data_IF_379416002318
#
_entry.id   IF_379416002318
#
_cell.length_a   1.000
_cell.length_b   1.000
_cell.length_c   1.000
_cell.angle_alpha   90.00
_cell.angle_beta   90.00
_cell.angle_gamma   90.00
#
_symmetry.space_group_name_H-M   'P 1'
#
loop_
_entity.id
_entity.type
_entity.pdbx_description
1 polymer ?
#
# COMPACT_ATOMS: atom_id res chain seq x y z
N UNK A 1 -13.73 -20.77 -36.50
CA UNK A 1 -12.48 -21.26 -36.49
C UNK A 1 -11.70 -20.34 -35.28
N UNK A 2 -12.30 -19.60 -34.33
CA UNK A 2 -11.33 -18.24 -34.08
C UNK A 2 -11.10 -18.35 -32.75
N UNK A 3 -11.68 -19.23 -31.39
CA UNK A 3 -11.60 -19.47 -30.22
C UNK A 3 -10.77 -20.45 -29.88
N UNK A 4 -10.07 -21.33 -30.54
CA UNK A 4 -9.12 -22.28 -29.94
C UNK A 4 -8.39 -22.49 -29.53
N UNK A 5 -7.52 -21.37 -29.04
CA UNK A 5 -6.52 -20.87 -28.06
C UNK A 5 -7.56 -20.82 -26.57
N UNK A 6 -8.41 -20.09 -26.42
CA UNK A 6 -9.09 -19.36 -25.18
C UNK A 6 -9.58 -21.00 -24.85
N UNK A 7 -10.25 -21.71 -25.54
CA UNK A 7 -10.90 -23.10 -24.87
C UNK A 7 -9.89 -23.86 -24.70
N UNK A 8 -8.28 -23.87 -25.73
CA UNK A 8 -7.70 -24.62 -25.21
C UNK A 8 -6.49 -24.54 -24.18
N UNK A 9 -6.44 -22.94 -23.73
CA UNK A 9 -6.76 -22.21 -22.41
C UNK A 9 -7.03 -22.78 -21.46
N UNK A 10 -8.47 -22.77 -21.40
CA UNK A 10 -9.39 -23.00 -20.28
C UNK A 10 -9.01 -24.84 -19.99
N UNK A 11 -9.40 -25.24 -21.09
CA UNK A 11 -8.74 -26.75 -21.14
C UNK A 11 -7.60 -27.37 -20.35
N UNK A 12 -6.86 -26.29 -20.24
CA UNK A 12 -5.23 -26.67 -19.48
C UNK A 12 -5.15 -26.24 -18.21
N UNK A 13 -5.93 -24.91 -18.24
CA UNK A 13 -6.44 -24.76 -16.75
C UNK A 13 -7.21 -25.90 -16.17
N UNK A 14 -8.03 -26.80 -16.45
CA UNK A 14 -8.58 -27.86 -15.93
C UNK A 14 -7.79 -28.94 -15.45
N UNK A 15 -6.61 -28.90 -16.68
CA UNK A 15 -5.56 -29.96 -16.48
C UNK A 15 -4.65 -29.36 -15.02
N UNK A 16 -4.64 -28.94 -15.14
CA UNK A 16 -3.64 -28.14 -13.74
C UNK A 16 -4.55 -28.22 -12.53
N UNK A 17 -5.89 -28.12 -12.67
CA UNK A 17 -6.64 -28.28 -11.54
C UNK A 17 -6.86 -30.22 -11.00
N UNK A 18 -7.00 -30.27 -12.05
CA UNK A 18 -6.81 -32.09 -11.86
C UNK A 18 -5.85 -32.72 -11.57
N UNK A 19 -4.45 -32.00 -11.86
CA UNK A 19 -3.07 -32.52 -11.57
C UNK A 19 -2.82 -32.00 -9.82
N UNK A 20 -3.42 -30.78 -9.23
CA UNK A 20 -3.17 -30.33 -8.30
C UNK A 20 -4.15 -31.59 -7.24
N UNK A 21 -5.04 -32.05 -8.00
CA UNK A 21 -6.50 -33.01 -6.96
C UNK A 21 -5.94 -34.45 -6.99
N UNK A 22 -5.23 -35.01 -8.28
CA UNK A 22 -4.12 -35.89 -8.08
C UNK A 22 -2.98 -35.84 -8.89
N UNK A 23 -2.15 -35.16 -7.30
CA UNK A 23 -0.36 -34.90 -8.56
C UNK A 23 0.13 -36.15 -9.53
N UNK A 24 0.10 -37.53 -8.77
CA UNK A 24 0.73 -38.82 -9.57
C UNK A 24 -0.11 -39.60 -10.57
N UNK A 25 -1.30 -38.97 -10.67
CA UNK A 25 -2.51 -39.60 -11.49
C UNK A 25 -2.88 -40.85 -11.64
N UNK A 26 -2.42 -41.09 -10.51
CA UNK A 26 -3.28 -43.27 -9.92
C UNK A 26 -4.69 -42.60 -9.60
N UNK A 27 -5.34 -41.89 -9.88
CA UNK A 27 -6.92 -42.01 -9.25
C UNK A 27 -7.23 -42.08 -7.57
N UNK A 28 -5.61 -42.44 -6.89
CA UNK A 28 -6.08 -41.95 -5.18
C UNK A 28 -5.69 -40.52 -5.52
N UNK A 29 -6.77 -39.90 -4.07
CA UNK A 29 -6.74 -38.51 -4.14
C UNK A 29 -6.24 -37.91 -2.85
N UNK A 30 -5.06 -39.16 -1.88
CA UNK A 30 -5.24 -39.04 -0.53
C UNK A 30 -4.35 -38.15 -0.65
N UNK A 31 -3.18 -37.86 -1.48
CA UNK A 31 -2.68 -36.87 -1.71
C UNK A 31 -2.41 -35.79 -2.19
N UNK A 32 -3.68 -35.47 -2.18
CA UNK A 32 -4.37 -34.16 -3.33
C UNK A 32 -3.54 -33.24 -2.23
N UNK A 33 -3.19 -31.90 -3.50
CA UNK A 33 -2.95 -30.72 -2.86
C UNK A 33 -3.74 -29.51 -2.94
N UNK A 34 -5.18 -30.05 -3.49
CA UNK A 34 -5.63 -28.60 -4.38
C UNK A 34 -6.82 -28.27 -3.12
N UNK A 35 -6.55 -29.01 -2.33
CA UNK A 35 -7.50 -28.02 -1.22
C UNK A 35 -6.63 -26.89 -0.48
N UNK A 36 -5.23 -27.32 -0.34
CA UNK A 36 -4.37 -26.25 0.59
C UNK A 36 -3.61 -25.42 -0.69
N UNK A 37 -4.14 -25.42 -1.62
CA UNK A 37 -3.36 -24.44 -2.93
C UNK A 37 -3.87 -23.12 -3.59
N UNK A 38 -3.73 -22.40 -3.13
CA UNK A 38 -4.12 -20.67 -3.76
C UNK A 38 -3.92 -20.53 -5.52
N UNK A 39 -5.00 -20.92 -6.21
CA UNK A 39 -4.75 -20.26 -7.70
C UNK A 39 -5.29 -19.01 -8.22
N UNK A 40 -4.25 -18.37 -8.86
CA UNK A 40 -4.55 -17.28 -8.90
C UNK A 40 -4.57 -17.08 -11.32
N UNK A 41 -5.90 -17.18 -11.62
CA UNK A 41 -5.78 -16.75 -13.18
C UNK A 41 -5.66 -15.68 -13.04
N UNK A 42 -4.92 -14.88 -13.97
CA UNK A 42 -5.00 -13.19 -14.32
C UNK A 42 -4.49 -13.08 -15.77
N UNK A 43 -4.89 -11.78 -16.27
CA UNK A 43 -3.97 -11.63 -17.68
C UNK A 43 -2.77 -10.47 -17.74
N UNK A 44 -1.77 -10.28 -18.32
CA UNK A 44 -1.01 -9.07 -17.78
C UNK A 44 -1.26 -7.96 -18.51
N UNK A 45 -2.39 -7.90 -19.86
CA UNK A 45 -2.88 -6.73 -20.29
C UNK A 45 -4.20 -6.89 -20.89
N UNK A 46 -4.96 -5.75 -20.85
CA UNK A 46 -6.14 -5.57 -22.43
C UNK A 46 -6.14 -6.43 -23.35
N UNK A 47 -6.99 -6.75 -24.07
CA UNK A 47 -7.18 -7.78 -25.62
C UNK A 47 -6.36 -6.97 -26.87
N UNK A 48 -5.96 -7.81 -27.32
CA UNK A 48 -5.74 -7.27 -28.87
C UNK A 48 -6.28 -5.76 -29.31
N UNK A 49 -5.36 -4.89 -30.33
CA UNK A 49 -5.85 -4.28 -31.24
C UNK A 49 -6.51 -4.88 -32.33
N UNK A 50 -6.69 -3.78 -33.39
CA UNK A 50 -7.59 -4.22 -34.70
C UNK A 50 -8.42 -4.96 -34.87
N UNK A 51 -8.75 -5.62 -35.62
CA UNK A 51 -10.08 -6.43 -35.97
C UNK A 51 -10.25 -7.33 -35.13
N UNK A 52 -9.15 -8.05 -34.60
CA UNK A 52 -9.06 -9.10 -33.70
C UNK A 52 -9.82 -8.52 -32.36
N UNK A 53 -9.89 -7.53 -31.91
CA UNK A 53 -10.36 -7.22 -30.97
C UNK A 53 -12.08 -6.82 -31.28
N UNK A 54 -12.67 -6.56 -31.90
CA UNK A 54 -14.21 -6.20 -32.80
C UNK A 54 -14.25 -7.80 -32.71
N UNK A 55 -14.06 -8.73 -33.50
CA UNK A 55 -14.16 -9.91 -34.10
C UNK A 55 -14.05 -11.00 -32.64
N UNK A 56 -13.72 -10.31 -31.74
CA UNK A 56 -13.65 -11.08 -30.59
C UNK A 56 -14.34 -10.60 -29.27
N UNK A 57 -15.09 -9.89 -29.29
CA UNK A 57 -15.27 -8.77 -28.31
C UNK A 57 -14.45 -8.76 -27.22
N UNK A 58 -12.93 -8.84 -27.04
CA UNK A 58 -12.04 -9.39 -26.76
C UNK A 58 -12.05 -8.45 -25.09
N UNK A 59 -12.56 -7.68 -25.09
CA UNK A 59 -12.53 -6.11 -23.92
C UNK A 59 -13.97 -6.42 -23.70
N UNK A 60 -14.92 -7.06 -23.91
CA UNK A 60 -16.04 -6.55 -23.38
C UNK A 60 -16.60 -5.27 -23.11
N UNK A 61 -16.87 -5.00 -24.22
CA UNK A 61 -17.55 -3.42 -24.36
C UNK A 61 -16.60 -2.27 -23.62
N UNK A 62 -15.49 -2.33 -23.13
CA UNK A 62 -14.49 -1.74 -22.47
C UNK A 62 -13.45 -0.78 -23.74
N UNK A 63 -13.90 0.23 -23.31
CA UNK A 63 -12.78 1.48 -23.97
C UNK A 63 -11.34 0.89 -24.23
N UNK A 64 -10.86 1.26 -25.30
CA UNK A 64 -9.19 1.05 -25.28
C UNK A 64 -8.88 -0.61 -25.92
N UNK A 65 -7.72 -1.15 -25.72
CA UNK A 65 -6.81 -2.12 -25.82
C UNK A 65 -5.54 -2.13 -25.69
N UNK A 66 -4.57 -3.34 -25.52
CA UNK A 66 -3.37 -3.74 -25.27
C UNK A 66 -2.75 -2.34 -25.52
N UNK A 67 -2.03 -1.97 -24.63
CA UNK A 67 -0.84 -0.39 -24.51
C UNK A 67 -1.70 0.36 -24.57
N UNK A 68 -3.08 0.85 -24.19
CA UNK A 68 -3.95 1.72 -23.72
C UNK A 68 -3.65 2.26 -22.62
N UNK A 69 -4.38 3.06 -21.87
CA UNK A 69 -4.79 3.50 -20.53
C UNK A 69 -5.97 3.56 -20.18
N UNK A 70 -7.01 3.54 -20.84
CA UNK A 70 -8.10 2.62 -21.02
C UNK A 70 -8.76 1.66 -20.56
N UNK A 71 -9.74 1.52 -20.06
CA UNK A 71 -10.13 0.62 -18.96
C UNK A 71 -10.10 -0.46 -19.73
N UNK A 72 -10.85 -1.04 -21.28
CA UNK A 72 -10.12 -2.01 -21.85
C UNK A 72 -8.81 -2.43 -21.99
N UNK A 73 -7.51 -1.92 -22.27
CA UNK A 73 -6.39 -1.81 -21.91
C UNK A 73 -5.35 -1.95 -20.67
N UNK A 74 -5.88 -1.84 -19.58
CA UNK A 74 -5.88 -2.50 -18.27
C UNK A 74 -6.43 -2.81 -16.95
N UNK A 75 -7.93 -3.10 -17.20
CA UNK A 75 -8.88 -3.93 -16.79
C UNK A 75 -8.38 -5.15 -17.13
N UNK A 76 -8.41 -6.15 -16.16
CA UNK A 76 -8.22 -7.87 -17.09
C UNK A 76 -9.19 -8.52 -15.96
N UNK A 77 -9.73 -9.82 -16.45
CA UNK A 77 -9.94 -10.61 -15.82
C UNK A 77 -8.91 -11.38 -14.22
N UNK A 78 -9.86 -11.53 -13.51
CA UNK A 78 -8.86 -11.95 -12.27
C UNK A 78 -9.64 -12.86 -11.89
N UNK A 79 -9.31 -13.99 -11.03
CA UNK A 79 -10.02 -15.13 -10.59
C UNK A 79 -9.27 -15.98 -9.74
N UNK A 80 -9.60 -15.90 -8.12
CA UNK A 80 -8.59 -16.06 -7.17
C UNK A 80 -9.75 -17.83 -6.56
N UNK A 81 -9.14 -19.16 -6.39
CA UNK A 81 -9.93 -20.22 -5.72
C UNK A 81 -8.85 -20.87 -5.13
N UNK A 82 -9.01 -20.77 -3.68
CA UNK A 82 -8.36 -21.53 -2.70
C UNK A 82 -9.68 -22.42 -1.28
N UNK A 83 -9.51 -23.35 -1.32
CA UNK A 83 -10.51 -23.99 -0.72
C UNK A 83 -10.12 -24.09 0.88
N UNK A 84 -9.34 -24.28 0.98
CA UNK A 84 -9.16 -24.45 2.63
C UNK A 84 -8.81 -23.00 3.11
N UNK A 85 -8.75 -21.91 2.81
CA UNK A 85 -9.17 -20.40 2.87
C UNK A 85 -10.35 -19.41 2.78
N UNK A 86 -10.60 -20.07 1.48
CA UNK A 86 -11.92 -19.05 0.80
C UNK A 86 -12.79 -19.64 1.30
N UNK A 87 -13.21 -19.37 2.28
CA UNK A 87 -14.47 -19.89 3.13
C UNK A 87 -16.15 -18.99 3.14
N UNK A 88 -17.53 -19.36 3.66
CA UNK A 88 -18.18 -18.57 3.43
C UNK A 88 -18.48 -17.12 4.05
N UNK A 89 -17.26 -17.18 5.08
CA UNK A 89 -16.85 -15.98 5.97
C UNK A 89 -16.02 -14.63 4.98
N UNK A 90 -15.33 -15.22 3.65
CA UNK A 90 -14.77 -14.80 2.61
C UNK A 90 -16.04 -13.69 2.03
N UNK A 91 -14.43 -12.44 1.77
CA UNK A 91 -15.68 -11.66 1.21
C UNK A 91 -15.50 -12.05 -0.68
N UNK A 92 -14.63 -12.85 -0.80
CA UNK A 92 -14.64 -13.61 -2.43
C UNK A 92 -14.74 -15.03 -2.35
N UNK A 93 -16.12 -15.29 -1.61
CA UNK A 93 -16.77 -16.91 -1.41
C UNK A 93 -16.92 -17.67 -2.62
N UNK A 94 -17.29 -18.66 -2.85
CA UNK A 94 -17.22 -19.77 -4.33
C UNK A 94 -18.29 -18.94 -4.99
N UNK A 95 -18.73 -18.67 -6.21
CA UNK A 95 -19.18 -17.78 -7.04
C UNK A 95 -20.00 -16.46 -6.53
N UNK A 96 -18.75 -15.85 -5.55
CA UNK A 96 -19.03 -14.47 -5.54
C UNK A 96 -18.31 -13.27 -6.18
N UNK A 97 -18.17 -11.88 -5.96
CA UNK A 97 -17.36 -11.43 -6.45
C UNK A 97 -17.20 -10.18 -5.79
N UNK A 98 -15.74 -9.36 -5.93
CA UNK A 98 -15.43 -8.11 -5.06
C UNK A 98 -15.33 -6.91 -6.06
N UNK A 99 -15.66 -5.37 -5.47
CA UNK A 99 -15.76 -4.24 -6.02
C UNK A 99 -14.63 -3.77 -5.66
N UNK A 100 -13.32 -4.61 -4.92
CA UNK A 100 -12.20 -3.83 -4.33
C UNK A 100 -11.52 -3.85 -6.00
N UNK A 101 -11.46 -2.45 -5.96
CA UNK A 101 -9.94 -2.21 -7.17
C UNK A 101 -8.54 -2.69 -6.81
N UNK A 102 -8.26 -4.26 -7.38
CA UNK A 102 -6.74 -4.55 -7.02
C UNK A 102 -5.55 -3.98 -8.32
N UNK A 103 -4.41 -4.17 -8.19
CA UNK A 103 -3.43 -3.70 -9.31
C UNK A 103 -2.61 -5.85 -8.86
N UNK A 104 -1.65 -5.69 -10.41
CA UNK A 104 -0.97 -6.69 -10.09
C UNK A 104 -0.02 -7.29 -9.15
N UNK A 105 0.68 -5.28 -8.78
CA UNK A 105 1.25 -5.28 -7.26
C UNK A 105 0.61 -5.84 -6.13
N UNK A 106 -0.43 -6.09 -6.34
CA UNK A 106 -1.33 -6.86 -4.80
C UNK A 106 -1.07 -7.99 -4.37
N UNK A 107 -0.52 -8.56 -5.28
CA UNK A 107 -0.08 -9.86 -5.49
C UNK A 107 1.00 -10.17 -4.34
N UNK A 108 1.81 -9.19 -5.06
CA UNK A 108 3.48 -9.71 -3.98
C UNK A 108 3.25 -9.60 -2.63
N UNK A 109 2.40 -8.83 -1.68
CA UNK A 109 2.17 -8.26 -0.31
C UNK A 109 1.09 -9.32 0.10
N UNK A 110 0.53 -9.78 -1.30
CA UNK A 110 -0.79 -10.88 -0.73
C UNK A 110 0.18 -12.32 -0.58
N UNK A 111 0.62 -12.74 -1.35
CA UNK A 111 1.72 -14.06 -1.20
C UNK A 111 2.71 -13.73 -0.12
N UNK A 112 3.29 -12.86 -0.15
CA UNK A 112 3.94 -12.62 2.02
C UNK A 112 3.20 -13.27 2.60
N UNK A 113 1.94 -12.26 3.10
CA UNK A 113 1.09 -12.27 3.86
C UNK A 113 0.77 -13.89 4.02
N UNK A 114 0.01 -14.44 2.96
CA UNK A 114 -0.76 -15.83 3.27
C UNK A 114 1.17 -16.72 3.63
N UNK A 115 1.66 -16.54 3.13
CA UNK A 115 2.73 -17.49 3.14
C UNK A 115 3.65 -17.28 4.49
N UNK A 116 3.31 -16.16 5.42
CA UNK A 116 4.08 -15.96 6.06
C UNK A 116 5.16 -15.24 6.44
N UNK A 117 5.72 -14.82 5.54
CA UNK A 117 7.15 -14.36 4.71
C UNK A 117 6.82 -12.78 5.03
N UNK A 118 8.21 -11.82 5.48
CA UNK A 118 7.85 -10.83 5.77
C UNK A 118 7.62 -9.99 4.04
N UNK A 119 6.83 -8.96 4.42
CA UNK A 119 6.36 -8.21 3.21
C UNK A 119 8.02 -7.35 3.10
N UNK A 120 8.29 -6.87 1.43
CA UNK A 120 9.38 -5.68 1.33
C UNK A 120 8.56 -4.50 1.09
N UNK A 121 9.57 -3.84 1.90
CA UNK A 121 9.67 -2.27 1.86
C UNK A 121 9.38 -1.23 1.27
N UNK A 122 8.31 -0.40 1.20
CA UNK A 122 8.23 0.26 -0.23
C UNK A 122 7.54 0.34 -1.50
N UNK A 123 6.68 -0.81 -1.27
CA UNK A 123 6.07 -1.65 -2.43
C UNK A 123 4.51 -0.51 -2.59
N UNK A 124 4.49 -0.79 -3.70
CA UNK A 124 3.03 -0.09 -4.34
C UNK A 124 2.03 -1.06 -4.11
N UNK A 125 1.78 -2.15 -3.37
CA UNK A 125 0.83 -3.53 -3.69
C UNK A 125 0.22 -2.96 -2.35
N UNK A 126 -1.29 -3.67 -2.13
CA UNK A 126 -1.92 -3.62 -0.69
C UNK A 126 -2.47 -5.17 -0.56
N UNK A 127 -1.74 -6.36 0.71
CA UNK A 127 -2.32 -7.48 0.90
C UNK A 127 -3.48 -7.73 0.52
N UNK A 128 -3.93 -8.16 -0.31
CA UNK A 128 -5.97 -8.98 -0.38
C UNK A 128 -6.02 -10.46 0.74
N UNK A 129 -4.98 -10.43 1.58
CA UNK A 129 -4.95 -11.80 2.06
C UNK A 129 -6.09 -11.29 3.22
N UNK A 130 -6.75 -10.76 3.78
CA UNK A 130 -8.49 -10.56 4.57
C UNK A 130 -8.90 -10.66 4.12
N UNK A 131 -9.51 -9.92 2.48
CA UNK A 131 -10.38 -10.21 1.58
C UNK A 131 -10.78 -11.77 1.22
N UNK A 132 -9.77 -12.63 1.03
CA UNK A 132 -9.65 -13.77 0.84
C UNK A 132 -9.76 -14.68 1.74
N UNK A 133 -9.32 -14.65 3.10
CA UNK A 133 -9.57 -15.86 3.97
C UNK A 133 -10.94 -15.21 5.06
N UNK A 134 -11.16 -13.75 4.91
CA UNK A 134 -11.79 -13.47 5.93
C UNK A 134 -11.39 -12.77 7.07
N UNK A 135 -9.97 -13.08 7.67
CA UNK A 135 -9.44 -12.61 8.37
C UNK A 135 -8.62 -11.44 8.75
N UNK A 136 -8.59 -11.16 9.63
CA UNK A 136 -7.88 -9.64 10.05
C UNK A 136 -8.44 -8.42 9.14
N UNK A 137 -7.85 -7.16 9.18
CA UNK A 137 -8.90 -6.19 8.34
C UNK A 137 -7.92 -5.51 7.44
N UNK A 138 -9.08 -5.41 6.29
CA UNK A 138 -8.48 -5.18 5.04
C UNK A 138 -7.74 -4.02 4.68
N UNK A 139 -6.53 -3.51 4.87
CA UNK A 139 -6.21 -2.22 4.11
C UNK A 139 -6.58 -1.96 3.04
N UNK A 140 -6.83 -0.61 2.39
CA UNK A 140 -7.79 -0.02 1.60
C UNK A 140 -6.80 0.99 1.19
N UNK A 141 -6.35 0.78 0.05
CA UNK A 141 -6.05 1.32 -1.13
C UNK A 141 -6.40 2.54 -1.62
N UNK A 142 -6.40 4.10 -1.11
CA UNK A 142 -7.17 5.05 -1.39
C UNK A 142 -7.36 5.36 -3.04
N UNK A 143 -5.99 5.19 -4.01
CA UNK A 143 -5.98 4.88 -5.41
C UNK A 143 -4.91 4.26 -5.77
N UNK A 144 -5.39 4.23 -7.33
CA UNK A 144 -4.29 3.94 -8.01
C UNK A 144 -3.60 4.42 -9.42
N UNK A 145 -2.31 4.37 -9.71
CA UNK A 145 -2.33 4.88 -10.57
C UNK A 145 -1.67 3.74 -11.99
N UNK A 146 -1.30 4.54 -12.41
CA UNK A 146 -1.46 3.52 -14.07
C UNK A 146 -0.30 4.41 -15.06
N UNK A 147 0.42 4.54 -15.83
CA UNK A 147 1.02 4.43 -16.69
C UNK A 147 1.17 3.54 -17.77
N UNK A 148 0.20 4.06 -19.27
CA UNK A 148 0.40 3.40 -20.52
C UNK A 148 0.70 4.61 -21.63
N UNK A 149 1.72 3.71 -22.91
CA UNK A 149 0.80 4.38 -24.03
C UNK A 149 1.26 6.17 -24.04
N UNK A 150 2.48 6.20 -23.29
CA UNK A 150 2.81 7.99 -22.52
C UNK A 150 2.06 8.58 -22.10
N UNK A 151 1.01 7.91 -21.29
CA UNK A 151 -0.24 8.69 -20.59
C UNK A 151 -0.36 8.09 -18.89
N UNK A 152 -0.45 9.16 -18.15
CA UNK A 152 -0.84 8.48 -16.90
C UNK A 152 -1.98 8.81 -16.23
N UNK A 153 -2.65 8.02 -15.21
CA UNK A 153 -4.08 7.91 -14.82
C UNK A 153 -4.07 7.95 -13.56
N UNK A 154 -5.32 8.55 -12.75
CA UNK A 154 -5.58 7.91 -11.01
C UNK A 154 -7.32 7.44 -11.24
N UNK A 155 -7.19 6.27 -10.47
CA UNK A 155 -8.95 5.59 -10.16
C UNK A 155 -8.43 6.17 -8.64
N UNK A 156 -9.07 7.29 -8.55
CA UNK A 156 -9.67 7.24 -6.57
C UNK A 156 -11.02 7.01 -6.15
N UNK A 157 -11.74 6.51 -5.57
CA UNK A 157 -12.60 5.42 -5.70
C UNK A 157 -13.88 4.94 -7.07
N UNK A 158 -14.50 6.08 -7.33
CA UNK A 158 -15.39 5.55 -8.73
C UNK A 158 -14.99 6.62 -9.71
N UNK A 159 -14.13 7.08 -9.70
CA UNK A 159 -13.54 8.22 -10.42
C UNK A 159 -12.10 7.80 -10.92
N UNK A 160 -11.90 7.50 -12.66
CA UNK A 160 -10.59 7.94 -13.35
C UNK A 160 -10.36 9.30 -13.78
N UNK A 161 -9.03 9.32 -13.39
CA UNK A 161 -8.88 10.83 -14.24
C UNK A 161 -7.30 9.88 -14.70
N UNK A 162 -7.55 10.60 -16.61
CA UNK A 162 -6.33 10.62 -17.92
C UNK A 162 -6.28 11.90 -17.89
N UNK A 163 -4.69 12.38 -17.69
CA UNK A 163 -3.79 13.25 -17.64
C UNK A 163 -3.57 13.51 -19.19
N UNK A 164 -4.12 14.83 -19.43
CA UNK A 164 -3.59 15.23 -21.05
C UNK A 164 -2.26 14.99 -21.46
N UNK A 165 -1.75 14.44 -22.54
CA UNK A 165 -0.81 14.19 -23.22
C UNK A 165 -0.28 15.80 -23.85
N UNK A 166 1.18 15.52 -23.26
CA UNK A 166 1.77 17.45 -23.76
C UNK A 166 1.77 18.18 -22.69
N UNK A 167 1.13 17.55 -20.96
CA UNK A 167 1.36 18.34 -19.91
C UNK A 167 2.70 18.41 -20.14
N UNK A 168 3.69 19.49 -19.66
CA UNK A 168 4.84 19.76 -19.41
C UNK A 168 6.12 19.06 -19.02
N UNK A 169 5.54 17.90 -18.45
CA UNK A 169 6.35 16.70 -17.71
C UNK A 169 6.32 15.40 -18.22
N UNK A 170 5.84 15.24 -19.57
CA UNK A 170 5.38 13.71 -20.07
C UNK A 170 6.45 13.71 -20.74
N UNK A 171 7.71 13.32 -20.71
CA UNK A 171 9.04 12.85 -20.84
C UNK A 171 8.64 11.91 -22.21
N UNK A 172 8.71 12.67 -23.47
CA UNK A 172 8.92 11.04 -24.65
C UNK A 172 8.96 11.82 -25.94
N UNK A 173 9.68 12.14 -26.43
CA UNK A 173 10.26 12.73 -27.94
C UNK A 173 9.38 11.93 -28.88
N UNK A 174 8.80 12.41 -29.87
CA UNK A 174 7.87 12.13 -31.05
C UNK A 174 8.13 10.22 -31.48
N UNK A 175 6.85 9.62 -31.27
CA UNK A 175 7.41 8.39 -32.06
C UNK A 175 5.93 8.48 -32.90
N UNK A 176 5.84 7.73 -34.21
CA UNK A 176 4.93 7.91 -34.69
C UNK A 176 3.61 6.93 -34.37
N UNK A 177 2.53 7.93 -34.75
CA UNK A 177 0.91 7.53 -34.07
C UNK A 177 0.80 6.06 -34.63
N UNK A 178 -0.38 5.20 -33.99
CA UNK A 178 -1.05 4.36 -34.46
C UNK A 178 -2.25 4.99 -34.33
N UNK A 179 -3.33 4.88 -35.47
CA UNK A 179 -4.21 5.18 -35.78
C UNK A 179 -5.49 4.16 -35.13
N UNK A 180 -6.19 4.23 -33.91
CA UNK A 180 -6.63 3.66 -33.12
C UNK A 180 -8.28 4.42 -33.30
N UNK A 181 -9.18 3.71 -33.73
CA UNK A 181 -10.16 4.00 -34.49
C UNK A 181 -11.35 4.78 -33.32
N UNK A 182 -10.84 5.44 -31.97
CA UNK A 182 -11.74 6.31 -31.37
C UNK A 182 -11.00 7.56 -30.60
N UNK A 183 -10.61 8.30 -31.70
CA UNK A 183 -9.46 9.39 -31.08
C UNK A 183 -10.09 10.03 -30.10
N UNK A 184 -10.25 10.22 -28.99
CA UNK A 184 -10.42 11.18 -28.01
C UNK A 184 -9.28 12.21 -27.84
N UNK A 185 -9.47 13.51 -27.65
CA UNK A 185 -9.08 14.78 -27.31
C UNK A 185 -7.68 14.51 -26.41
N UNK A 186 -6.67 13.88 -26.48
CA UNK A 186 -5.92 13.20 -25.53
C UNK A 186 -4.93 14.40 -25.34
N UNK A 187 -5.61 15.99 -25.79
CA UNK A 187 -4.95 17.36 -25.56
C UNK A 187 -5.54 17.87 -24.01
N UNK A 188 -6.98 17.06 -23.53
CA UNK A 188 -7.41 17.50 -22.83
C UNK A 188 -7.57 16.34 -21.43
N UNK A 189 -7.71 16.97 -19.80
CA UNK A 189 -8.08 15.86 -19.06
C UNK A 189 -9.02 15.24 -19.51
N UNK A 190 -9.43 14.23 -18.96
CA UNK A 190 -10.22 13.28 -19.38
C UNK A 190 -10.93 12.51 -17.81
N UNK A 191 -11.75 12.98 -17.72
CA UNK A 191 -12.59 12.61 -16.20
C UNK A 191 -13.66 11.21 -16.69
N UNK A 192 -13.82 9.64 -15.99
CA UNK A 192 -15.05 9.19 -16.10
C UNK A 192 -15.48 8.77 -14.62
N UNK A 193 -16.39 8.27 -14.99
CA UNK A 193 -16.86 7.59 -13.29
C UNK A 193 -17.55 6.35 -13.30
N UNK A 194 -16.42 5.60 -13.33
CA UNK A 194 -16.34 4.06 -13.48
C UNK A 194 -17.20 3.39 -13.19
N UNK A 195 -18.12 3.51 -11.91
CA UNK A 195 -19.34 2.84 -11.70
C UNK A 195 -20.39 2.75 -12.25
N UNK A 196 -20.74 3.99 -13.12
CA UNK A 196 -21.98 4.30 -14.08
C UNK A 196 -21.58 4.29 -15.61
N UNK A 197 -20.11 4.86 -15.92
CA UNK A 197 -20.05 4.50 -17.26
C UNK A 197 -18.30 3.83 -17.61
N UNK A 198 -18.23 2.43 -17.24
CA UNK A 198 -17.00 1.71 -17.19
C UNK A 198 -16.38 1.36 -18.29
N UNK A 199 -17.47 1.84 -19.55
CA UNK A 199 -16.44 1.71 -20.82
C UNK A 199 -16.02 3.30 -21.20
N UNK A 200 -15.83 4.27 -20.01
CA UNK A 200 -15.21 5.53 -20.67
C UNK A 200 -15.81 6.58 -21.53
N UNK A 201 -17.86 6.29 -21.96
CA UNK A 201 -17.69 6.92 -22.43
C UNK A 201 -18.25 8.57 -22.50
N UNK A 202 -18.44 8.85 -21.40
CA UNK A 202 -18.53 10.23 -21.08
C UNK A 202 -18.13 11.17 -19.99
N UNK A 203 -16.69 11.86 -21.20
CA UNK A 203 -15.96 12.67 -20.44
C UNK A 203 -16.59 13.49 -19.31
N UNK A 204 -16.72 13.88 -18.16
CA UNK A 204 -17.03 14.32 -17.09
C UNK A 204 -15.93 15.48 -16.59
N UNK A 205 -15.03 15.40 -17.22
CA UNK A 205 -14.23 16.72 -16.16
C UNK A 205 -14.67 18.19 -16.38
N UNK A 206 -15.46 18.78 -17.17
CA UNK A 206 -15.67 20.05 -17.48
C UNK A 206 -16.86 19.86 -16.48
N UNK A 207 -17.58 19.61 -15.65
CA UNK A 207 -18.34 19.45 -14.81
C UNK A 207 -17.89 18.76 -13.59
N UNK A 208 -16.45 18.87 -13.63
CA UNK A 208 -16.16 18.51 -11.60
C UNK A 208 -14.70 18.96 -12.00
N UNK A 209 -14.25 19.83 -12.68
CA UNK A 209 -12.92 21.11 -12.26
C UNK A 209 -12.52 20.95 -11.10
N UNK A 210 -12.72 20.89 -10.22
CA UNK A 210 -12.23 20.81 -8.58
C UNK A 210 -11.53 19.19 -8.30
N UNK A 211 -12.17 18.39 -8.77
CA UNK A 211 -11.92 17.12 -8.40
C UNK A 211 -11.09 16.59 -9.87
N UNK A 212 -10.75 17.04 -11.14
CA UNK A 212 -9.99 17.41 -11.62
C UNK A 212 -8.54 17.98 -11.18
N UNK A 213 -8.35 19.20 -10.45
CA UNK A 213 -7.74 19.95 -10.11
C UNK A 213 -7.13 18.76 -9.02
N UNK A 214 -7.79 18.08 -8.38
CA UNK A 214 -7.06 17.43 -6.65
C UNK A 214 -6.79 16.07 -7.22
N UNK A 215 -7.19 15.34 -8.10
CA UNK A 215 -6.76 14.05 -8.64
C UNK A 215 -5.70 14.55 -9.97
N UNK A 216 -5.26 14.95 -10.34
CA UNK A 216 -4.32 15.50 -11.43
C UNK A 216 -2.99 16.22 -10.28
N UNK A 217 -3.34 16.75 -8.92
CA UNK A 217 -2.29 17.19 -8.54
C UNK A 217 -1.65 15.66 -7.51
N UNK A 218 -2.72 14.87 -7.06
CA UNK A 218 -2.10 13.81 -6.41
C UNK A 218 -1.56 13.02 -7.42
N UNK A 219 -1.86 12.70 -8.37
CA UNK A 219 -1.07 11.98 -9.76
C UNK A 219 0.29 12.81 -9.73
N UNK A 220 0.39 13.82 -9.43
CA UNK A 220 1.78 14.70 -9.75
C UNK A 220 2.69 14.54 -8.38
N UNK A 221 2.18 13.93 -6.90
CA UNK A 221 2.63 14.19 -5.91
C UNK A 221 3.51 12.84 -5.76
N UNK A 222 2.94 12.04 -6.28
CA UNK A 222 3.06 10.44 -6.41
C UNK A 222 4.70 10.45 -7.50
N UNK A 223 4.52 11.26 -7.90
CA UNK A 223 5.73 10.85 -9.03
C UNK A 223 6.94 11.03 -8.12
N UNK A 224 8.14 9.99 -8.08
CA UNK A 224 9.34 10.36 -7.58
C UNK A 224 10.17 10.42 -8.86
N UNK A 225 11.16 11.78 -8.88
CA UNK A 225 12.21 11.76 -9.80
C UNK A 225 13.58 10.74 -9.77
N UNK A 226 12.96 9.41 -10.60
CA UNK A 226 13.81 8.45 -10.40
C UNK A 226 15.99 8.80 -11.45
N UNK A 227 16.13 8.02 -11.23
CA UNK A 227 17.39 7.42 -12.26
C UNK A 227 16.90 6.55 -13.44
N UNK A 228 17.79 7.07 -14.50
CA UNK A 228 17.05 6.06 -15.69
C UNK A 228 17.46 4.91 -15.74
N UNK A 229 16.62 3.99 -15.67
CA UNK A 229 16.90 2.63 -15.28
C UNK A 229 16.70 1.82 -14.10
N UNK A 230 15.91 2.44 -13.45
CA UNK A 230 16.05 2.25 -11.85
C UNK A 230 14.88 1.41 -10.99
N UNK A 231 14.85 0.53 -10.22
CA UNK A 231 14.25 -0.60 -9.40
C UNK A 231 14.09 0.71 -7.80
N UNK A 232 13.67 0.03 -6.93
CA UNK A 232 13.86 0.73 -5.57
C UNK A 232 15.53 0.32 -4.89
N UNK A 233 16.12 1.38 -4.27
CA UNK A 233 17.63 1.35 -3.76
C UNK A 233 17.21 1.19 -1.98
N UNK A 234 18.41 0.51 -1.79
CA UNK A 234 18.18 0.11 -0.56
C UNK A 234 19.33 0.27 0.49
N UNK A 235 18.79 0.71 1.58
CA UNK A 235 19.84 1.54 2.25
C UNK A 235 19.76 1.13 3.67
N UNK A 236 20.51 0.58 4.58
CA UNK A 236 21.03 0.07 6.03
C UNK A 236 21.89 1.40 7.04
N UNK A 237 20.72 1.56 8.11
CA UNK A 237 22.14 2.47 9.58
C UNK A 237 22.70 1.68 9.91
N UNK A 238 24.08 2.27 9.71
CA UNK A 238 25.48 1.88 10.00
C UNK A 238 26.13 3.19 10.89
N UNK A 239 25.45 4.11 11.72
CA UNK A 239 25.43 5.08 12.22
C UNK A 239 25.91 4.90 13.89
N UNK A 240 26.67 5.42 14.53
CA UNK A 240 26.59 5.27 16.25
C UNK A 240 25.17 5.33 16.71
N UNK A 241 24.92 5.40 17.94
CA UNK A 241 23.80 5.21 18.85
C UNK A 241 23.58 6.56 18.19
N UNK A 242 22.30 6.99 18.92
CA UNK A 242 21.67 8.33 18.40
C UNK A 242 22.05 9.09 17.79
N UNK A 243 22.55 9.02 16.86
CA UNK A 243 23.38 9.98 15.56
C UNK A 243 22.09 10.62 14.64
N UNK A 244 22.72 11.56 13.53
CA UNK A 244 21.92 11.96 12.89
C UNK A 244 21.03 11.29 11.60
N UNK A 245 19.92 11.23 11.37
CA UNK A 245 19.36 10.52 10.39
C UNK A 245 19.34 10.93 8.99
N UNK A 246 20.10 12.31 9.17
CA UNK A 246 20.18 13.17 7.91
C UNK A 246 21.71 13.08 7.65
N UNK A 247 22.61 12.39 7.88
CA UNK A 247 23.61 12.40 8.00
C UNK A 247 24.51 11.31 7.15
N UNK A 248 24.47 11.70 5.83
CA UNK A 248 24.74 10.52 4.58
C UNK A 248 25.86 9.40 5.34
N UNK A 249 26.81 9.75 5.81
CA UNK A 249 28.01 8.55 6.83
C UNK A 249 27.25 7.93 7.33
N UNK A 250 25.88 7.29 7.87
CA UNK A 250 25.03 6.98 8.62
C UNK A 250 24.34 5.87 7.93
N UNK A 251 24.57 6.21 7.10
CA UNK A 251 23.55 5.36 5.71
C UNK A 251 24.64 4.28 4.84
N UNK A 252 24.22 3.37 4.92
CA UNK A 252 25.36 2.31 3.56
C UNK A 252 24.95 2.72 2.11
N UNK A 253 25.88 2.91 1.33
CA UNK A 253 26.05 3.08 0.02
C UNK A 253 25.35 1.43 -0.30
N UNK A 254 24.37 2.10 -1.46
CA UNK A 254 23.77 1.02 -2.42
C UNK A 254 24.76 1.02 -3.73
N UNK A 255 25.00 -0.50 -3.93
CA UNK A 255 25.31 -1.23 -5.25
C UNK A 255 24.56 -2.31 -5.95
N UNK A 256 24.26 -2.21 -6.83
CA UNK A 256 23.53 -3.05 -7.42
C UNK A 256 25.03 -3.70 -8.70
N UNK A 257 25.43 -4.88 -8.02
CA UNK A 257 26.45 -5.51 -8.86
C UNK A 257 25.53 -7.09 -9.00
N UNK A 258 26.30 -7.08 -10.71
CA UNK A 258 25.35 -8.88 -11.31
C UNK A 258 26.57 -9.05 -11.95
N UNK A 259 27.23 -10.54 -11.69
CA UNK A 259 28.24 -11.35 -12.52
C UNK A 259 29.36 -10.17 -12.63
N UNK A 260 30.14 -9.09 -11.71
CA UNK A 260 30.95 -8.30 -11.81
C UNK A 260 30.67 -7.17 -12.26
N UNK A 261 29.36 -6.59 -12.90
CA UNK A 261 29.52 -5.88 -13.45
C UNK A 261 28.31 -4.74 -12.47
N UNK A 262 28.94 -3.40 -11.90
CA UNK A 262 28.18 -2.37 -11.20
C UNK A 262 26.60 -1.87 -12.55
N UNK A 263 25.86 -2.06 -11.98
CA UNK A 263 24.72 -1.24 -13.08
C UNK A 263 24.72 0.07 -12.79
N UNK A 264 24.20 0.09 -11.14
CA UNK A 264 24.15 1.32 -10.26
C UNK A 264 24.83 1.51 -9.30
N UNK A 265 25.37 2.81 -8.88
CA UNK A 265 25.57 2.48 -7.40
C UNK A 265 24.72 4.00 -6.43
N UNK A 266 24.84 3.76 -5.51
CA UNK A 266 24.05 5.24 -4.80
C UNK A 266 24.71 5.68 -3.83
N UNK A 267 25.16 6.48 -3.17
CA UNK A 267 25.66 7.25 -1.81
C UNK A 267 24.72 8.92 -1.72
N UNK A 268 25.04 9.00 -0.59
CA UNK A 268 24.44 10.48 0.03
C UNK A 268 23.52 10.06 1.13
N UNK A 269 22.74 11.58 1.46
CA UNK A 269 21.69 11.62 2.42
C UNK A 269 20.29 10.95 1.84
N UNK A 270 19.40 10.43 2.64
CA UNK A 270 18.29 9.51 2.77
C UNK A 270 17.40 10.83 1.20
N UNK A 271 16.86 9.96 0.49
CA UNK A 271 16.05 10.44 -0.58
C UNK A 271 14.71 9.58 -0.66
N UNK A 272 13.92 10.68 -1.57
CA UNK A 272 12.58 10.55 -1.54
C UNK A 272 12.13 8.89 -2.18
N UNK A 273 13.43 8.45 -3.29
CA UNK A 273 13.01 6.87 -3.47
C UNK A 273 13.63 5.75 -2.70
N UNK A 274 14.36 5.77 -1.99
CA UNK A 274 15.02 5.04 -0.85
C UNK A 274 13.85 4.13 0.00
N UNK A 275 14.69 2.78 -0.20
CA UNK A 275 14.00 2.30 0.85
C UNK A 275 15.00 1.82 2.01
N UNK A 276 14.94 2.13 3.05
CA UNK A 276 16.41 2.39 4.09
C UNK A 276 15.23 1.41 5.26
N UNK A 277 16.46 1.19 6.23
CA UNK A 277 16.08 0.24 7.20
C UNK A 277 17.01 0.75 8.41
N UNK A 278 16.83 1.11 9.73
CA UNK A 278 17.33 1.02 10.86
C UNK A 278 17.27 -0.38 11.56
N UNK A 279 18.23 -1.27 11.87
CA UNK A 279 18.25 -2.52 11.64
C UNK A 279 19.23 -2.54 13.56
N UNK A 280 18.77 -2.45 14.41
CA UNK A 280 19.69 -2.39 15.55
C UNK A 280 20.23 -0.89 15.69
N UNK A 281 20.71 -0.29 16.44
CA UNK A 281 21.43 0.78 17.22
C UNK A 281 19.64 1.87 17.19
N UNK A 282 20.62 3.23 16.97
CA UNK A 282 19.57 3.86 17.06
C UNK A 282 20.08 5.49 16.42
N UNK A 283 18.75 6.00 16.02
CA UNK A 283 18.90 7.34 15.21
C UNK A 283 18.11 8.50 15.20
N UNK A 284 18.79 10.05 15.10
CA UNK A 284 17.76 10.75 15.60
C UNK A 284 17.55 11.86 14.27
N UNK A 285 16.32 11.50 13.96
CA UNK A 285 15.67 12.58 13.45
C UNK A 285 15.66 14.34 13.70
N UNK A 286 16.68 15.00 13.16
CA UNK A 286 16.91 16.24 13.20
C UNK A 286 17.08 17.79 12.57
N UNK A 287 16.48 16.96 11.43
CA UNK A 287 16.24 17.29 10.63
C UNK A 287 15.16 16.71 9.52
N UNK A 288 14.41 17.24 8.54
CA UNK A 288 13.49 16.44 7.76
C UNK A 288 13.96 16.04 6.71
N UNK A 289 13.89 14.90 6.64
CA UNK A 289 14.29 13.66 5.61
C UNK A 289 13.04 13.19 5.28
N UNK A 290 13.47 12.75 3.61
CA UNK A 290 12.58 12.00 2.84
C UNK A 290 13.00 10.73 2.29
N UNK A 291 12.62 9.35 2.72
CA UNK A 291 12.40 7.90 2.31
C UNK A 291 11.37 7.55 1.06
N UNK A 292 11.33 6.84 0.52
CA UNK A 292 10.43 6.34 -0.05
C UNK A 292 9.84 5.01 0.81
N UNK A 293 10.44 4.42 1.95
CA UNK A 293 9.83 3.60 2.74
C UNK A 293 11.38 3.84 3.99
N UNK A 294 10.51 3.75 5.45
CA UNK A 294 11.62 3.14 6.20
C UNK A 294 11.29 2.35 7.28
N UNK A 295 12.22 1.16 7.21
CA UNK A 295 11.66 0.03 8.44
C UNK A 295 12.34 0.63 9.71
N UNK A 296 11.87 0.56 11.19
CA UNK A 296 12.82 0.94 12.18
C UNK A 296 12.47 -0.57 12.74
N UNK A 297 13.58 -1.03 13.28
CA UNK A 297 13.49 -2.79 14.08
C UNK A 297 14.67 -2.20 15.27
N UNK A 298 15.71 -1.09 14.84
CA UNK A 298 16.01 -0.65 16.25
C UNK A 298 15.43 0.70 16.81
N UNK A 299 16.29 2.06 17.17
CA UNK A 299 15.63 2.91 17.23
C UNK A 299 15.65 4.13 16.46
N UNK A 300 14.56 5.16 16.64
CA UNK A 300 14.31 6.41 15.98
C UNK A 300 13.22 7.57 16.17
N UNK A 301 14.23 8.51 17.30
CA UNK A 301 13.79 9.41 17.89
C UNK A 301 13.58 10.77 16.75
N UNK A 302 12.08 10.93 16.79
CA UNK A 302 12.25 12.43 15.99
C UNK A 302 11.95 13.68 17.35
N UNK A 303 13.08 14.38 16.83
CA UNK A 303 13.28 16.06 17.51
C UNK A 303 11.40 16.58 17.30
N UNK A 304 11.16 17.59 18.33
CA UNK A 304 10.26 18.66 18.31
C UNK A 304 10.54 19.62 16.93
N UNK A 305 8.95 19.30 16.28
CA UNK A 305 9.73 20.08 14.86
C UNK A 305 9.43 19.55 13.34
N UNK A 306 10.48 18.46 13.78
CA UNK A 306 11.10 17.56 12.64
C UNK A 306 9.97 16.55 11.99
N UNK A 307 10.05 16.62 10.88
CA UNK A 307 9.29 15.61 10.20
C UNK A 307 9.73 14.56 9.42
N UNK A 308 9.75 12.99 9.78
CA UNK A 308 10.36 11.96 8.37
C UNK A 308 9.02 11.35 8.40
N UNK A 309 9.15 11.99 6.36
CA UNK A 309 8.62 11.55 5.02
C UNK A 309 8.92 9.99 4.97
N UNK A 310 8.13 9.03 5.63
CA UNK A 310 8.38 7.90 4.39
C UNK A 310 6.74 7.28 3.47
N UNK A 311 6.97 8.13 2.07
CA UNK A 311 6.28 8.15 1.42
C UNK A 311 5.20 6.93 0.92
N UNK A 312 5.64 6.10 0.69
CA UNK A 312 5.17 4.45 0.85
C UNK A 312 4.72 4.03 2.57
N UNK A 313 5.45 3.72 2.98
CA UNK A 313 5.15 3.31 4.15
C UNK A 313 6.58 3.43 5.26
N UNK A 314 6.19 4.35 6.61
CA UNK A 314 6.94 4.03 7.62
C UNK A 314 6.50 2.51 8.62
N UNK A 315 7.11 1.71 9.18
CA UNK A 315 7.03 0.63 9.64
C UNK A 315 7.88 0.29 11.09
N UNK A 316 7.38 0.21 12.08
CA UNK A 316 7.85 -0.06 13.22
C UNK A 316 7.64 -1.48 13.32
N UNK A 317 8.99 -2.25 12.93
CA UNK A 317 8.92 -3.56 12.86
C UNK A 317 9.04 -4.07 14.48
N UNK A 318 9.43 -5.55 14.53
CA UNK A 318 9.82 -6.22 15.84
C UNK A 318 10.84 -5.74 16.55
N UNK A 319 10.98 -5.52 18.09
CA UNK A 319 11.51 -4.75 18.73
C UNK A 319 11.94 -3.31 18.10
N UNK A 320 11.25 -2.71 17.18
CA UNK A 320 11.90 -1.30 16.64
C UNK A 320 10.77 -0.52 18.21
N UNK A 321 11.73 0.85 17.73
CA UNK A 321 11.11 1.81 18.78
C UNK A 321 11.02 3.35 18.31
N UNK A 322 9.63 3.48 17.85
CA UNK A 322 9.79 4.84 17.38
C UNK A 322 9.25 6.57 18.48
N UNK A 323 9.82 7.11 18.99
CA UNK A 323 9.74 8.05 20.09
C UNK A 323 9.57 9.47 19.23
N UNK A 324 8.39 9.57 19.02
CA UNK A 324 8.17 11.07 18.86
C UNK A 324 7.99 12.06 19.88
N UNK A 325 9.08 12.84 19.86
CA UNK A 325 9.19 14.10 20.93
C UNK A 325 8.87 15.36 20.86
N UNK A 326 7.40 15.22 20.29
CA UNK A 326 6.82 16.60 19.35
C UNK A 326 7.01 16.94 18.01
N UNK A 327 7.39 15.75 17.64
CA UNK A 327 7.37 16.00 15.94
C UNK A 327 6.79 15.24 15.47
N UNK A 328 7.12 14.55 13.60
CA UNK A 328 5.84 13.73 12.91
C UNK A 328 6.69 12.88 12.39
N UNK A 329 5.74 12.30 11.97
CA UNK A 329 6.21 11.30 10.92
C UNK A 329 4.90 11.19 9.56
N UNK A 330 5.43 11.04 8.34
CA UNK A 330 4.19 11.44 7.53
C UNK A 330 4.35 10.41 6.00
N UNK A 331 3.34 9.60 5.58
CA UNK A 331 2.95 8.88 4.73
C UNK A 331 1.94 9.26 3.64
N UNK A 332 1.91 8.71 2.48
CA UNK A 332 0.81 8.87 1.66
C UNK A 332 0.16 7.69 1.69
N UNK A 333 0.72 6.02 2.30
CA UNK A 333 -0.03 5.59 2.95
C UNK A 333 -0.54 5.13 4.04
N UNK A 334 0.70 4.71 5.28
CA UNK A 334 0.09 4.66 6.71
C UNK A 334 1.54 4.55 7.54
N UNK A 335 1.16 4.73 8.52
CA UNK A 335 2.25 4.36 9.39
C UNK A 335 1.76 2.85 9.77
N UNK A 336 2.86 1.73 10.28
CA UNK A 336 2.57 0.21 10.48
C UNK A 336 3.17 0.03 11.22
N UNK A 337 2.43 0.28 13.06
CA UNK A 337 3.29 -0.06 14.10
C UNK A 337 3.23 -2.13 13.98
N UNK A 338 3.85 -2.96 13.89
CA UNK A 338 3.55 -3.65 13.93
C UNK A 338 4.26 -4.99 15.46
N UNK A 339 3.50 -6.26 15.75
CA UNK A 339 3.26 -6.37 16.88
C UNK A 339 4.79 -6.77 16.84
N UNK A 340 4.98 -6.38 18.49
CA UNK A 340 6.20 -6.12 18.90
C UNK A 340 7.64 -4.88 18.68
N UNK A 341 6.70 -4.37 18.14
CA UNK A 341 6.95 -2.68 17.50
C UNK A 341 6.37 -1.87 18.73
N UNK A 342 6.76 -0.44 18.79
CA UNK A 342 6.54 0.27 19.73
C UNK A 342 6.80 1.72 19.09
N UNK A 343 5.42 2.33 19.12
CA UNK A 343 5.52 3.89 18.81
C UNK A 343 5.27 4.75 20.21
N UNK A 344 6.25 5.44 21.18
CA UNK A 344 5.91 5.99 22.22
C UNK A 344 6.13 7.66 22.13
N UNK A 345 5.81 8.29 22.93
CA UNK A 345 5.27 9.60 23.06
C UNK A 345 4.63 10.24 22.73
N UNK A 346 4.57 11.36 22.22
CA UNK A 346 3.83 12.46 21.92
C UNK A 346 3.94 13.19 20.08
N UNK A 347 3.16 13.70 19.64
CA UNK A 347 3.66 14.29 18.14
C UNK A 347 2.59 14.06 17.47
N UNK A 348 2.71 13.93 15.32
CA UNK A 348 1.95 13.85 15.19
C UNK A 348 2.25 12.36 13.93
N UNK A 349 1.37 11.72 13.16
CA UNK A 349 1.17 10.83 12.30
C UNK A 349 0.44 11.56 11.88
N UNK A 350 1.15 11.76 10.56
CA UNK A 350 0.20 12.84 9.15
C UNK A 350 0.16 11.60 8.19
N UNK A 351 -0.97 10.21 8.92
CA UNK A 351 -1.27 9.16 7.63
C UNK A 351 -2.49 8.25 8.22
N UNK A 352 -2.82 7.23 8.15
CA UNK A 352 -3.45 6.45 8.69
C UNK A 352 -2.14 5.44 9.37
N UNK A 353 -2.45 5.36 10.60
CA UNK A 353 -2.23 4.44 11.66
C UNK A 353 -2.58 3.31 11.71
N UNK A 354 -1.80 2.04 11.77
CA UNK A 354 -1.99 0.17 12.29
C UNK A 354 -1.29 0.10 13.18
N UNK A 355 -2.07 -0.50 14.46
CA UNK A 355 -1.27 -0.29 15.46
C UNK A 355 -1.55 -1.88 16.19
N UNK A 356 -0.83 -2.90 15.52
CA UNK A 356 -1.09 -3.86 16.05
C UNK A 356 0.10 -4.26 17.32
N UNK A 357 1.33 -3.52 17.15
CA UNK A 357 2.21 -3.14 18.44
C UNK A 357 2.00 -2.61 19.57
N UNK A 358 2.32 -2.00 20.36
CA UNK A 358 2.30 -0.99 21.58
C UNK A 358 2.22 0.13 21.07
N UNK A 359 1.42 0.89 21.75
CA UNK A 359 1.18 2.58 21.81
C UNK A 359 1.47 3.02 23.28
N UNK A 360 3.05 3.74 23.52
CA UNK A 360 3.27 4.33 24.60
C UNK A 360 3.17 5.64 24.58
N UNK A 361 1.87 5.64 25.03
CA UNK A 361 1.38 7.51 25.14
C UNK A 361 1.69 8.42 26.47
N UNK A 362 1.90 9.68 25.83
CA UNK A 362 2.08 10.36 27.02
C UNK A 362 0.40 11.24 27.62
N UNK A 363 0.64 11.24 28.93
CA UNK A 363 -0.67 12.20 29.77
C UNK A 363 -0.77 13.53 29.35
N UNK A 364 0.70 14.32 29.23
CA UNK A 364 0.79 15.68 29.41
C UNK A 364 0.00 15.84 27.97
N UNK A 365 0.19 15.20 26.50
CA UNK A 365 0.00 15.50 25.34
C UNK A 365 -0.25 14.05 24.38
N UNK A 366 -1.38 14.30 23.71
CA UNK A 366 -1.84 13.21 22.98
C UNK A 366 -0.90 13.38 21.89
N UNK A 367 -0.80 11.86 20.97
CA UNK A 367 -0.73 11.55 19.57
C UNK A 367 -1.84 11.99 18.97
N UNK A 368 -1.17 12.67 17.66
CA UNK A 368 -2.43 13.24 16.67
C UNK A 368 -2.05 12.06 15.65
N UNK A 369 -3.45 11.80 15.18
CA UNK A 369 -3.17 10.72 13.86
C UNK A 369 -3.95 12.03 12.83
N UNK A 370 -3.18 12.26 11.61
CA UNK A 370 -4.41 13.09 11.00
C UNK A 370 -5.32 12.00 10.20
N UNK A 371 -4.85 10.78 9.80
CA UNK A 371 -5.73 9.64 9.15
C UNK A 371 -6.44 9.16 10.42
N UNK A 372 -7.06 7.49 9.79
CA UNK A 372 -7.75 6.92 10.58
C UNK A 372 -6.65 5.83 11.39
N UNK A 373 -7.08 5.37 12.95
CA UNK A 373 -6.21 4.79 13.45
C UNK A 373 -7.13 3.32 13.59
N UNK A 374 -6.53 2.31 13.43
CA UNK A 374 -6.62 1.21 13.40
C UNK A 374 -6.37 0.06 14.82
N UNK A 375 -6.72 0.21 15.80
CA UNK A 375 -6.47 -0.27 17.26
C UNK A 375 -6.61 -1.90 17.45
N UNK A 376 -5.69 -2.07 17.34
CA UNK A 376 -5.50 -4.10 17.78
C UNK A 376 -4.31 -4.48 18.83
N UNK A 377 -3.53 -3.74 18.64
CA UNK A 377 -1.96 -4.04 20.08
C UNK A 377 -2.47 -3.97 21.36
N UNK A 378 -1.33 -3.02 21.79
CA UNK A 378 -1.52 -2.34 23.47
C UNK A 378 -1.03 -1.22 23.44
N UNK A 379 -1.76 -0.74 24.70
CA UNK A 379 -1.41 0.51 25.25
C UNK A 379 -0.58 0.93 26.51
N UNK A 380 0.14 1.16 26.44
CA UNK A 380 1.12 1.76 27.92
C UNK A 380 1.09 3.29 27.75
N UNK A 381 1.45 3.75 29.40
CA UNK A 381 2.07 5.07 29.34
C UNK A 381 3.69 4.99 29.14
N UNK A 382 3.84 6.38 28.23
CA UNK A 382 5.32 7.05 28.08
C UNK A 382 6.03 7.94 29.71
N UNK A 383 4.88 8.58 30.27
CA UNK A 383 5.06 9.02 31.50
C UNK A 383 3.60 9.05 32.90
N UNK A 384 5.02 8.73 34.05
CA UNK A 384 4.27 9.02 35.35
C UNK A 384 3.66 10.68 35.47
N UNK A 385 2.34 11.14 36.30
CA UNK A 385 2.46 12.29 36.46
C UNK A 385 1.65 12.03 37.56
N UNK A 386 1.71 12.82 37.99
CA UNK A 386 0.37 13.39 40.21
C UNK A 386 -1.08 13.57 39.71
N UNK A 387 -1.90 12.09 39.59
CA UNK A 387 -3.31 12.12 38.71
C UNK A 387 -3.74 12.02 40.14
N UNK A 388 -5.05 12.72 39.84
CA UNK A 388 -6.24 12.80 41.08
C UNK A 388 -7.14 11.60 40.26
N UNK A 389 -7.73 10.63 41.57
CA UNK A 389 -8.72 9.24 40.63
C UNK A 389 -10.18 10.17 40.32
N UNK A 390 -10.53 9.90 39.07
CA UNK A 390 -11.71 10.27 38.19
C UNK A 390 -11.05 11.49 37.32
N UNK A 391 -9.48 11.69 36.98
CA UNK A 391 -8.85 12.62 35.98
C UNK A 391 -8.81 11.67 34.64
N UNK A 392 -9.33 12.50 33.47
CA UNK A 392 -9.40 11.64 32.59
C UNK A 392 -8.39 12.40 31.52
N UNK A 393 -7.58 11.99 30.70
CA UNK A 393 -6.84 12.64 30.03
C UNK A 393 -7.10 12.26 28.68
N UNK A 394 -6.61 12.79 27.18
CA UNK A 394 -6.71 12.44 26.16
C UNK A 394 -5.48 12.17 25.57
N UNK A 395 -5.03 10.87 25.29
CA UNK A 395 -4.05 10.03 24.98
C UNK A 395 -3.77 9.81 23.74
N UNK A 396 -5.07 9.93 22.30
CA UNK A 396 -4.96 9.71 21.08
C UNK A 396 -5.85 10.36 20.63
N UNK A 397 -5.82 11.19 19.57
CA UNK A 397 -6.48 11.94 18.83
C UNK A 397 -6.24 11.16 17.16
N UNK A 398 -7.43 10.94 16.50
CA UNK A 398 -7.52 10.41 14.83
C UNK A 398 -8.63 11.13 14.58
N UNK A 399 -8.50 11.08 12.78
CA UNK A 399 -9.97 11.22 12.54
C UNK A 399 -10.97 10.48 12.26
N UNK A 400 -10.20 9.33 12.41
CA UNK A 400 -11.09 7.99 12.83
C UNK A 400 -10.78 6.80 13.90
N UNK A 401 -11.87 6.50 15.16
CA UNK A 401 -10.83 5.43 15.42
C UNK A 401 -11.67 4.12 15.35
N UNK A 402 -11.32 2.81 14.96
CA UNK A 402 -11.89 1.55 15.07
C UNK A 402 -10.63 0.70 15.73
N UNK A 403 -11.73 -0.26 15.95
CA UNK A 403 -10.44 -1.39 16.61
C UNK A 403 -10.81 -1.10 18.20
N UNK A 404 -9.71 -2.01 19.11
CA UNK A 404 -9.69 -1.56 20.75
C UNK A 404 -7.90 -1.90 20.95
N UNK A 405 -7.61 -1.94 22.34
CA UNK A 405 -6.62 -2.12 22.26
C UNK A 405 -6.93 -3.44 23.08
N UNK A 406 -5.89 -4.28 23.28
CA UNK A 406 -5.95 -5.56 24.06
C UNK A 406 -6.02 -5.77 25.33
N UNK A 407 -5.64 -5.22 25.80
CA UNK A 407 -5.29 -4.06 27.28
C UNK A 407 -7.04 -3.65 27.26
N UNK A 408 -7.64 -3.43 28.95
CA UNK A 408 -8.53 -2.79 29.27
C UNK A 408 -7.95 -1.96 30.01
N UNK A 409 -7.14 -2.03 30.91
CA UNK A 409 -6.53 -1.36 32.02
C UNK A 409 -5.00 -1.03 31.68
N UNK A 410 -4.27 -0.29 32.52
CA UNK A 410 -2.74 0.31 32.55
C UNK A 410 -2.82 0.26 33.91
N UNK A 411 -1.33 0.49 33.96
CA UNK A 411 -0.83 0.70 35.79
C UNK A 411 0.14 1.19 35.48
N UNK A 412 0.99 2.33 36.07
CA UNK A 412 2.16 2.73 36.08
C UNK A 412 2.24 3.58 37.39
N UNK A 413 3.41 3.43 37.77
CA UNK A 413 4.14 3.57 39.19
C UNK A 413 2.72 3.76 40.65
N UNK A 414 2.16 2.20 40.38
CA UNK A 414 1.02 2.02 41.64
C UNK A 414 -0.21 2.65 41.12
N UNK A 415 -0.48 3.60 40.12
CA UNK A 415 -1.88 4.34 39.76
C UNK A 415 -2.36 3.46 38.65
N UNK A 416 -3.82 3.13 38.42
CA UNK A 416 -4.23 2.75 37.98
C UNK A 416 -5.02 3.84 37.15
N UNK A 417 -5.25 3.07 35.33
CA UNK A 417 -5.84 3.88 34.54
C UNK A 417 -7.21 2.94 34.18
N UNK A 418 -8.22 3.03 33.52
CA UNK A 418 -9.18 2.76 32.79
C UNK A 418 -9.69 3.50 31.31
N UNK A 419 -9.31 2.71 30.18
CA UNK A 419 -9.35 3.14 29.08
C UNK A 419 -10.54 3.45 28.15
N UNK A 420 -10.96 5.10 27.85
CA UNK A 420 -11.99 5.00 27.29
C UNK A 420 -12.35 5.25 25.64
N UNK A 421 -13.47 5.61 24.63
CA UNK A 421 -13.07 5.51 23.36
C UNK A 421 -14.37 6.26 23.12
N UNK A 422 -13.88 6.93 21.91
CA UNK A 422 -14.93 7.76 21.69
C UNK A 422 -14.53 7.38 19.82
N UNK A 423 -15.48 7.77 18.69
CA UNK A 423 -14.88 8.01 17.33
C UNK A 423 -13.89 8.51 16.57
N UNK A 424 -13.03 9.62 17.85
CA UNK A 424 -12.02 9.92 17.49
C UNK A 424 -11.15 10.01 18.25
N UNK A 425 -11.12 9.34 19.45
CA UNK A 425 -10.23 9.74 20.16
C UNK A 425 -10.27 8.57 21.46
N UNK A 426 -8.86 8.45 22.00
CA UNK A 426 -8.92 7.49 23.70
C UNK A 426 -8.67 8.13 24.03
N UNK A 427 -8.95 7.97 25.93
CA UNK A 427 -9.06 8.55 26.98
C UNK A 427 -8.30 7.77 28.45
N UNK A 428 -7.83 8.08 29.07
CA UNK A 428 -7.43 7.60 29.96
C UNK A 428 -8.15 8.07 31.34
N UNK A 429 -8.77 7.35 32.36
CA UNK A 429 -9.12 8.16 33.35
C UNK A 429 -8.39 7.27 34.70
N UNK A 430 -7.74 7.87 35.51
CA UNK A 430 -7.17 7.60 36.44
C UNK A 430 -8.34 6.96 37.76
N UNK A 431 -7.99 5.99 38.31
CA UNK A 431 -8.67 5.12 38.83
C UNK A 431 -8.68 5.51 40.58
#
# INVERSE_FOLDING_TARGET
>A
MKFFTVTRIDAHFGNLLNALEDPNADGDKSDSVAKDTLVVFQSDNGGPRGSNREELDANGGLLGSKGSIYEGGIRVPTIMRWPAKITAKSKLKLGSSTDIVMDCSDLLPTFCELAGAPVPLGLSGVSLAPTLTGEGGQRVREFLIHEAGGQASVIRGRYKLIRPRGSPKAGGKNKKRPKSGIAKDSSKAQLYDLQVDPAEKNNIASKRPQLVKELNALLTSERVDEPAGFANTYHFWQGPEDDSLADPANWSDYIYLNAGITYTQEEGPPKSHWCAEIDGGSAVADKDTEFLGLAVSGGLTVKPGITVHARNELRVADKGQLVLRGGAVESLRWVDVQSGGTLTGHGSVNASLYANGTLALSLKKPLVVEGAAKLSGKLSLADAGKVKSGQSFTVLKAKSISGRFENDKISLSGQSYSIGYTATSVTLTAN
#
